data_IF_940107561447
#
_entry.id   IF_940107561447
#
_cell.length_a   1.000
_cell.length_b   1.000
_cell.length_c   1.000
_cell.angle_alpha   90.00
_cell.angle_beta   90.00
_cell.angle_gamma   90.00
#
_symmetry.space_group_name_H-M   'P 1'
#
loop_
_entity.id
_entity.type
_entity.pdbx_description
1 polymer ?
2 non-polymer ?
3 non-polymer ?
4 water ?
#
# COMPACT_ATOMS: atom_id res chain seq x y z
N UNK A 1 6.11 24.84 -1.07
CA UNK A 1 5.64 25.47 0.16
C UNK A 1 4.82 24.50 0.99
N UNK A 2 5.45 23.94 2.02
CA UNK A 2 4.81 22.87 2.77
C UNK A 2 3.56 23.39 3.45
N UNK A 3 3.63 24.58 4.06
CA UNK A 3 2.47 25.11 4.78
C UNK A 3 1.30 25.37 3.82
N UNK A 4 1.59 25.91 2.64
CA UNK A 4 0.53 26.13 1.65
C UNK A 4 -0.11 24.82 1.22
N UNK A 5 0.71 23.80 1.00
CA UNK A 5 0.20 22.49 0.59
C UNK A 5 -0.70 21.91 1.68
N UNK A 6 -0.28 22.04 2.96
CA UNK A 6 -1.09 21.49 4.05
C UNK A 6 -2.43 22.20 4.13
N UNK A 7 -2.45 23.52 3.93
CA UNK A 7 -3.72 24.24 3.87
C UNK A 7 -4.60 23.74 2.73
N UNK A 8 -4.00 23.49 1.56
CA UNK A 8 -4.78 22.98 0.43
C UNK A 8 -5.34 21.60 0.70
N UNK A 9 -4.61 20.76 1.44
CA UNK A 9 -5.14 19.46 1.82
C UNK A 9 -6.34 19.60 2.74
N UNK A 10 -6.27 20.56 3.68
CA UNK A 10 -7.42 20.82 4.55
C UNK A 10 -8.62 21.27 3.73
N UNK A 11 -8.38 22.14 2.74
CA UNK A 11 -9.47 22.59 1.88
C UNK A 11 -10.04 21.44 1.06
N UNK A 12 -9.18 20.57 0.54
CA UNK A 12 -9.66 19.39 -0.17
C UNK A 12 -10.55 18.54 0.75
N UNK A 13 -10.12 18.29 1.98
CA UNK A 13 -10.95 17.50 2.89
C UNK A 13 -12.30 18.14 3.14
N UNK A 14 -12.37 19.46 3.16
CA UNK A 14 -13.62 20.14 3.41
C UNK A 14 -14.63 19.91 2.30
N UNK A 15 -14.22 19.35 1.16
CA UNK A 15 -15.13 19.12 0.05
C UNK A 15 -15.89 17.81 0.14
N UNK A 16 -15.59 16.95 1.11
CA UNK A 16 -16.30 15.68 1.24
C UNK A 16 -16.50 15.33 2.70
N UNK A 17 -17.47 14.46 2.96
CA UNK A 17 -17.83 14.11 4.34
C UNK A 17 -17.03 12.87 4.72
N UNK A 18 -15.76 13.09 5.03
CA UNK A 18 -14.88 12.01 5.40
C UNK A 18 -13.56 12.58 5.88
N UNK A 19 -12.57 11.70 5.98
CA UNK A 19 -11.25 12.04 6.44
C UNK A 19 -10.21 11.74 5.36
N UNK A 20 -9.23 12.63 5.27
CA UNK A 20 -8.07 12.50 4.42
C UNK A 20 -6.84 12.37 5.30
N UNK A 21 -6.07 11.30 5.09
CA UNK A 21 -4.81 11.11 5.75
C UNK A 21 -3.73 11.12 4.71
N UNK A 22 -2.75 12.01 4.84
CA UNK A 22 -1.81 12.23 3.76
C UNK A 22 -0.41 12.50 4.29
N UNK A 23 0.58 11.86 3.69
CA UNK A 23 1.97 12.27 3.87
C UNK A 23 2.66 12.19 2.51
N UNK A 24 3.38 13.24 2.14
CA UNK A 24 4.31 13.19 1.04
C UNK A 24 5.67 13.60 1.58
N UNK A 25 6.70 12.88 1.19
CA UNK A 25 8.05 13.06 1.72
C UNK A 25 9.04 13.07 0.58
N UNK A 26 9.77 14.17 0.44
CA UNK A 26 10.88 14.22 -0.51
C UNK A 26 12.07 13.55 0.17
N UNK A 27 12.46 12.37 -0.31
CA UNK A 27 13.41 11.56 0.45
C UNK A 27 14.80 12.16 0.53
N UNK A 28 15.18 13.05 -0.38
CA UNK A 28 16.50 13.67 -0.32
C UNK A 28 16.57 14.70 0.79
N UNK A 29 15.58 15.58 0.87
CA UNK A 29 15.65 16.70 1.80
C UNK A 29 14.88 16.43 3.08
N UNK A 30 14.03 15.42 3.10
CA UNK A 30 13.15 15.20 4.21
C UNK A 30 11.96 16.15 4.26
N UNK A 31 11.80 17.01 3.25
CA UNK A 31 10.63 17.88 3.20
C UNK A 31 9.38 17.04 3.27
N UNK A 32 8.43 17.45 4.10
CA UNK A 32 7.32 16.59 4.46
C UNK A 32 6.03 17.41 4.51
N UNK A 33 5.02 16.92 3.80
CA UNK A 33 3.69 17.50 3.78
C UNK A 33 2.78 16.48 4.43
N UNK A 34 2.04 16.88 5.45
CA UNK A 34 1.18 15.92 6.13
C UNK A 34 -0.17 16.52 6.49
N UNK A 35 -1.17 15.64 6.53
CA UNK A 35 -2.51 15.98 7.00
C UNK A 35 -3.03 14.76 7.75
N UNK A 36 -3.42 14.94 9.01
CA UNK A 36 -3.86 13.85 9.88
C UNK A 36 -2.83 12.73 9.91
N UNK A 37 -1.56 13.11 9.98
CA UNK A 37 -0.47 12.14 9.85
C UNK A 37 -0.42 11.10 10.95
N UNK A 38 -0.90 11.42 12.14
CA UNK A 38 -0.84 10.50 13.27
C UNK A 38 -2.19 9.92 13.63
N UNK A 39 -3.18 10.03 12.76
CA UNK A 39 -4.48 9.41 12.96
C UNK A 39 -4.53 8.07 12.26
N UNK A 40 -5.23 7.12 12.85
CA UNK A 40 -5.37 5.81 12.24
C UNK A 40 -6.43 5.80 11.15
N UNK A 41 -6.16 5.03 10.10
CA UNK A 41 -7.01 4.84 8.95
C UNK A 41 -7.03 3.36 8.60
N UNK A 42 -8.15 2.86 8.07
CA UNK A 42 -8.20 1.47 7.59
C UNK A 42 -7.39 1.33 6.31
N UNK A 43 -6.38 0.47 6.33
CA UNK A 43 -5.43 0.43 5.22
C UNK A 43 -5.92 -0.41 4.03
N UNK A 44 -6.90 -1.29 4.22
CA UNK A 44 -7.43 -2.13 3.15
C UNK A 44 -6.29 -2.78 2.39
N UNK A 45 -6.35 -2.82 1.06
CA UNK A 45 -5.40 -3.65 0.34
C UNK A 45 -4.01 -3.04 0.30
N UNK A 46 -3.80 -1.82 0.82
CA UNK A 46 -2.43 -1.31 0.87
C UNK A 46 -1.57 -2.19 1.77
N UNK A 47 -2.19 -2.96 2.68
CA UNK A 47 -1.47 -3.91 3.51
C UNK A 47 -0.75 -4.98 2.71
N UNK A 48 -1.17 -5.21 1.46
CA UNK A 48 -0.52 -6.23 0.63
C UNK A 48 0.93 -5.88 0.37
N UNK A 49 1.30 -4.59 0.42
CA UNK A 49 2.71 -4.24 0.32
C UNK A 49 3.51 -4.81 1.49
N UNK A 50 3.02 -4.61 2.72
CA UNK A 50 3.69 -5.13 3.91
C UNK A 50 3.73 -6.66 3.89
N UNK A 51 2.65 -7.28 3.42
CA UNK A 51 2.59 -8.73 3.30
C UNK A 51 3.69 -9.25 2.39
N UNK A 52 3.82 -8.68 1.20
CA UNK A 52 4.82 -9.20 0.27
C UNK A 52 6.24 -8.76 0.61
N UNK A 53 6.41 -7.67 1.36
CA UNK A 53 7.71 -7.39 1.96
C UNK A 53 8.10 -8.48 2.94
N UNK A 54 7.15 -8.91 3.78
CA UNK A 54 7.40 -10.00 4.71
C UNK A 54 7.73 -11.30 3.99
N UNK A 55 7.04 -11.59 2.88
CA UNK A 55 7.36 -12.77 2.08
C UNK A 55 8.77 -12.68 1.52
N UNK A 56 9.12 -11.51 0.97
CA UNK A 56 10.45 -11.32 0.43
C UNK A 56 11.50 -11.48 1.51
N UNK A 57 11.24 -10.92 2.69
CA UNK A 57 12.17 -11.10 3.81
C UNK A 57 12.38 -12.58 4.13
N UNK A 58 11.30 -13.35 4.16
CA UNK A 58 11.40 -14.80 4.38
C UNK A 58 12.24 -15.44 3.27
N UNK A 59 12.07 -14.97 2.04
CA UNK A 59 12.79 -15.56 0.91
C UNK A 59 14.27 -15.26 0.94
N UNK A 60 14.68 -14.22 1.66
CA UNK A 60 16.11 -13.98 1.83
C UNK A 60 16.75 -15.13 2.61
N UNK A 61 15.98 -15.80 3.47
CA UNK A 61 16.47 -16.92 4.23
C UNK A 61 16.03 -18.26 3.70
N UNK A 62 15.28 -18.31 2.60
CA UNK A 62 14.81 -19.54 1.97
C UNK A 62 14.90 -19.35 0.47
N UNK A 63 16.04 -19.66 -0.13
CA UNK A 63 16.27 -19.28 -1.54
C UNK A 63 15.25 -19.83 -2.52
N UNK A 64 14.68 -20.99 -2.28
CA UNK A 64 13.76 -21.56 -3.25
C UNK A 64 12.33 -21.07 -3.05
N UNK A 65 12.08 -20.25 -2.03
CA UNK A 65 10.70 -19.99 -1.64
C UNK A 65 9.90 -19.35 -2.75
N UNK A 66 10.48 -18.37 -3.46
CA UNK A 66 9.68 -17.63 -4.44
C UNK A 66 9.21 -18.52 -5.58
N UNK A 67 9.93 -19.60 -5.89
CA UNK A 67 9.56 -20.50 -6.96
C UNK A 67 8.70 -21.65 -6.46
N UNK A 68 8.42 -21.72 -5.15
CA UNK A 68 7.58 -22.80 -4.65
C UNK A 68 6.17 -22.69 -5.22
N UNK A 69 5.65 -23.80 -5.73
CA UNK A 69 4.29 -23.84 -6.26
C UNK A 69 3.29 -24.08 -5.13
N UNK A 70 2.25 -23.28 -5.09
CA UNK A 70 1.13 -23.39 -4.16
C UNK A 70 -0.05 -23.93 -4.95
N UNK A 71 -0.46 -25.15 -4.63
CA UNK A 71 -1.58 -25.83 -5.29
C UNK A 71 -2.84 -25.58 -4.45
N UNK A 72 -3.42 -24.40 -4.62
CA UNK A 72 -4.60 -24.00 -3.88
C UNK A 72 -5.86 -24.56 -4.53
N UNK A 73 -6.98 -24.38 -3.84
CA UNK A 73 -8.23 -25.05 -4.16
C UNK A 73 -9.30 -24.05 -4.54
N UNK A 74 -10.33 -24.54 -5.25
CA UNK A 74 -11.47 -23.68 -5.56
C UNK A 74 -12.09 -23.12 -4.30
N UNK A 75 -12.09 -23.89 -3.21
CA UNK A 75 -12.64 -23.43 -1.95
C UNK A 75 -11.87 -22.29 -1.33
N UNK A 76 -10.63 -22.07 -1.75
CA UNK A 76 -9.88 -20.90 -1.28
C UNK A 76 -10.33 -19.61 -1.96
N UNK A 77 -11.05 -19.71 -3.08
CA UNK A 77 -11.31 -18.54 -3.90
C UNK A 77 -12.38 -17.66 -3.27
N UNK A 78 -12.08 -16.36 -3.18
CA UNK A 78 -13.00 -15.36 -2.70
C UNK A 78 -13.06 -14.22 -3.72
N UNK A 79 -13.97 -13.28 -3.47
CA UNK A 79 -14.20 -12.22 -4.43
C UNK A 79 -12.93 -11.38 -4.63
N UNK A 80 -12.85 -10.76 -5.80
CA UNK A 80 -11.76 -9.86 -6.15
C UNK A 80 -10.44 -10.61 -6.17
N UNK A 81 -10.42 -11.71 -6.94
CA UNK A 81 -9.26 -12.59 -7.10
C UNK A 81 -9.07 -12.91 -8.57
N UNK A 82 -8.73 -11.89 -9.37
CA UNK A 82 -8.75 -12.07 -10.84
C UNK A 82 -7.65 -12.94 -11.40
N UNK A 83 -6.57 -13.19 -10.67
CA UNK A 83 -5.49 -14.05 -11.12
C UNK A 83 -5.66 -15.46 -10.59
N UNK A 84 -5.83 -15.59 -9.27
CA UNK A 84 -5.93 -16.92 -8.69
C UNK A 84 -7.12 -17.68 -9.27
N UNK A 85 -8.24 -17.02 -9.56
CA UNK A 85 -9.38 -17.76 -10.09
C UNK A 85 -9.09 -18.30 -11.47
N UNK A 86 -8.23 -17.61 -12.23
CA UNK A 86 -7.90 -18.07 -13.57
C UNK A 86 -6.97 -19.27 -13.57
N UNK A 87 -6.15 -19.42 -12.53
CA UNK A 87 -5.11 -20.44 -12.53
C UNK A 87 -5.36 -21.57 -11.53
N UNK A 88 -6.52 -21.58 -10.90
CA UNK A 88 -6.80 -22.64 -9.95
C UNK A 88 -6.75 -23.96 -10.70
N UNK A 89 -6.19 -24.97 -10.07
CA UNK A 89 -6.02 -26.24 -10.73
C UNK A 89 -4.65 -26.41 -11.35
N UNK A 90 -3.98 -25.32 -11.73
CA UNK A 90 -2.57 -25.37 -12.10
C UNK A 90 -1.66 -24.93 -10.97
N UNK A 91 -2.19 -24.21 -9.99
CA UNK A 91 -1.39 -23.61 -8.94
C UNK A 91 -0.63 -22.39 -9.45
N UNK A 92 0.00 -21.71 -8.51
CA UNK A 92 0.82 -20.53 -8.80
C UNK A 92 2.02 -20.55 -7.88
N UNK A 93 3.13 -19.98 -8.36
CA UNK A 93 4.29 -19.86 -7.48
C UNK A 93 4.08 -18.73 -6.47
N UNK A 94 4.87 -18.77 -5.40
CA UNK A 94 4.82 -17.70 -4.42
C UNK A 94 5.08 -16.34 -5.08
N UNK A 95 6.07 -16.26 -5.97
CA UNK A 95 6.33 -15.00 -6.66
C UNK A 95 5.10 -14.56 -7.46
N UNK A 96 4.48 -15.49 -8.17
CA UNK A 96 3.29 -15.15 -8.94
C UNK A 96 2.15 -14.69 -8.03
N UNK A 97 2.04 -15.27 -6.84
CA UNK A 97 1.00 -14.82 -5.91
C UNK A 97 1.28 -13.40 -5.42
N UNK A 98 2.53 -13.09 -5.14
CA UNK A 98 2.83 -11.70 -4.77
C UNK A 98 2.57 -10.75 -5.93
N UNK A 99 2.96 -11.12 -7.15
CA UNK A 99 2.65 -10.25 -8.29
C UNK A 99 1.16 -10.05 -8.43
N UNK A 100 0.38 -11.11 -8.24
CA UNK A 100 -1.07 -11.01 -8.37
C UNK A 100 -1.66 -10.10 -7.29
N UNK A 101 -1.23 -10.30 -6.05
CA UNK A 101 -1.83 -9.52 -4.98
C UNK A 101 -1.41 -8.06 -5.07
N UNK A 102 -0.19 -7.80 -5.53
CA UNK A 102 0.27 -6.42 -5.64
C UNK A 102 -0.26 -5.71 -6.88
N UNK A 103 -0.35 -6.40 -8.02
CA UNK A 103 -0.67 -5.73 -9.27
C UNK A 103 -2.13 -5.78 -9.64
N UNK A 104 -2.86 -6.74 -9.10
CA UNK A 104 -4.29 -6.89 -9.38
C UNK A 104 -5.10 -6.87 -8.09
N UNK A 105 -4.47 -6.66 -6.95
CA UNK A 105 -5.12 -6.67 -5.65
C UNK A 105 -5.83 -7.99 -5.34
N UNK A 106 -5.29 -9.10 -5.84
CA UNK A 106 -5.91 -10.42 -5.69
C UNK A 106 -6.06 -10.81 -4.22
N UNK A 107 -7.31 -10.99 -3.78
CA UNK A 107 -7.58 -11.28 -2.36
C UNK A 107 -7.22 -12.71 -1.98
N UNK A 108 -7.56 -13.69 -2.82
CA UNK A 108 -7.17 -15.07 -2.48
C UNK A 108 -5.66 -15.18 -2.38
N UNK A 109 -4.93 -14.55 -3.30
CA UNK A 109 -3.48 -14.59 -3.24
C UNK A 109 -2.97 -14.06 -1.92
N UNK A 110 -3.55 -12.95 -1.43
CA UNK A 110 -3.12 -12.43 -0.14
C UNK A 110 -3.37 -13.44 0.97
N UNK A 111 -4.55 -14.09 0.97
CA UNK A 111 -4.82 -15.06 2.02
C UNK A 111 -3.85 -16.24 1.95
N UNK A 112 -3.52 -16.69 0.74
CA UNK A 112 -2.55 -17.79 0.63
C UNK A 112 -1.19 -17.37 1.17
N UNK A 113 -0.76 -16.13 0.91
CA UNK A 113 0.52 -15.67 1.41
C UNK A 113 0.50 -15.45 2.93
N UNK A 114 -0.61 -14.96 3.47
CA UNK A 114 -0.74 -14.83 4.91
C UNK A 114 -0.60 -16.21 5.55
N UNK A 115 -1.26 -17.21 4.97
CA UNK A 115 -1.19 -18.56 5.50
C UNK A 115 0.23 -19.11 5.39
N UNK A 116 0.90 -18.85 4.28
CA UNK A 116 2.28 -19.30 4.10
C UNK A 116 3.17 -18.79 5.23
N UNK A 117 2.96 -17.54 5.64
CA UNK A 117 3.78 -16.92 6.65
C UNK A 117 3.42 -17.36 8.06
N UNK A 118 2.22 -17.87 8.28
CA UNK A 118 1.81 -18.30 9.60
C UNK A 118 0.65 -17.55 10.21
N UNK A 119 0.04 -16.64 9.46
CA UNK A 119 -1.09 -15.90 9.92
C UNK A 119 -0.87 -14.40 9.89
N UNK A 120 -1.94 -13.63 10.09
CA UNK A 120 -1.80 -12.16 9.98
C UNK A 120 -0.85 -11.58 11.00
N UNK A 121 -0.72 -12.22 12.17
CA UNK A 121 0.19 -11.70 13.19
C UNK A 121 1.63 -11.68 12.72
N UNK A 122 2.00 -12.53 11.74
CA UNK A 122 3.37 -12.49 11.22
C UNK A 122 3.62 -11.23 10.43
N UNK A 123 2.59 -10.69 9.79
CA UNK A 123 2.76 -9.44 9.05
C UNK A 123 2.93 -8.28 10.03
N UNK A 124 2.15 -8.26 11.09
CA UNK A 124 2.34 -7.27 12.14
C UNK A 124 3.74 -7.36 12.72
N UNK A 125 4.18 -8.60 13.03
CA UNK A 125 5.52 -8.76 13.59
C UNK A 125 6.59 -8.28 12.62
N UNK A 126 6.39 -8.50 11.33
CA UNK A 126 7.34 -8.01 10.34
C UNK A 126 7.40 -6.49 10.37
N UNK A 127 6.24 -5.84 10.42
CA UNK A 127 6.22 -4.39 10.52
C UNK A 127 7.00 -3.92 11.74
N UNK A 128 6.77 -4.55 12.89
CA UNK A 128 7.53 -4.15 14.08
C UNK A 128 9.03 -4.27 13.83
N UNK A 129 9.44 -5.34 13.15
CA UNK A 129 10.86 -5.61 12.93
C UNK A 129 11.52 -4.56 12.06
N UNK A 130 10.78 -3.88 11.19
CA UNK A 130 11.34 -2.81 10.37
C UNK A 130 11.09 -1.43 10.99
N UNK A 131 10.65 -1.39 12.24
CA UNK A 131 10.52 -0.14 12.96
C UNK A 131 9.15 0.49 12.94
N UNK A 132 8.15 -0.21 12.40
CA UNK A 132 6.78 0.29 12.35
C UNK A 132 6.03 -0.27 13.55
N UNK A 133 5.81 0.58 14.55
CA UNK A 133 5.14 0.20 15.78
C UNK A 133 3.64 0.44 15.70
N UNK A 134 3.13 0.82 14.53
CA UNK A 134 1.77 1.30 14.38
C UNK A 134 0.89 0.36 13.58
N UNK A 135 1.39 -0.14 12.45
CA UNK A 135 0.66 -1.04 11.58
C UNK A 135 0.17 -2.24 12.39
N UNK A 136 -1.10 -2.62 12.19
CA UNK A 136 -1.61 -3.85 12.79
C UNK A 136 -2.53 -4.54 11.80
N UNK A 137 -2.22 -5.79 11.48
CA UNK A 137 -3.06 -6.63 10.64
C UNK A 137 -3.75 -7.64 11.56
N UNK A 138 -5.06 -7.48 11.69
CA UNK A 138 -5.85 -8.28 12.60
C UNK A 138 -6.66 -9.36 11.91
N UNK A 139 -7.05 -9.13 10.68
CA UNK A 139 -7.94 -10.04 9.98
C UNK A 139 -7.36 -10.40 8.63
N UNK A 140 -7.99 -11.37 7.98
CA UNK A 140 -7.63 -11.79 6.63
C UNK A 140 -8.64 -11.20 5.64
N UNK A 141 -8.48 -11.54 4.38
CA UNK A 141 -9.42 -11.07 3.37
C UNK A 141 -10.70 -11.92 3.41
N UNK A 142 -11.87 -11.32 3.20
CA UNK A 142 -12.09 -9.91 2.89
C UNK A 142 -12.42 -9.03 4.09
N UNK A 143 -12.49 -9.61 5.29
CA UNK A 143 -13.01 -8.86 6.43
C UNK A 143 -12.11 -7.70 6.83
N UNK A 144 -10.84 -7.72 6.46
CA UNK A 144 -9.98 -6.61 6.87
C UNK A 144 -10.39 -5.28 6.22
N UNK A 145 -11.33 -5.29 5.26
CA UNK A 145 -11.75 -4.08 4.57
C UNK A 145 -13.02 -3.44 5.12
N UNK A 146 -13.50 -3.85 6.30
CA UNK A 146 -14.77 -3.33 6.79
C UNK A 146 -14.74 -1.82 7.06
N UNK A 147 -13.57 -1.28 7.42
CA UNK A 147 -13.36 0.17 7.52
C UNK A 147 -14.42 0.82 8.41
N UNK A 148 -14.72 0.21 9.53
CA UNK A 148 -15.78 0.72 10.39
C UNK A 148 -15.32 1.95 11.17
N UNK A 149 -16.18 2.97 11.32
CA UNK A 149 -15.78 4.16 12.08
C UNK A 149 -15.31 3.83 13.48
N UNK A 150 -14.13 4.35 13.83
CA UNK A 150 -13.55 4.17 15.14
C UNK A 150 -12.88 2.83 15.38
N UNK A 151 -12.93 1.92 14.43
CA UNK A 151 -12.32 0.61 14.59
C UNK A 151 -10.82 0.70 14.32
N UNK A 152 -10.01 0.23 15.26
CA UNK A 152 -8.56 0.26 15.08
C UNK A 152 -8.02 -1.02 14.46
N UNK A 153 -8.83 -2.05 14.27
CA UNK A 153 -8.37 -3.24 13.57
C UNK A 153 -7.93 -2.87 12.16
N UNK A 154 -6.83 -3.46 11.70
CA UNK A 154 -6.40 -3.34 10.30
C UNK A 154 -6.21 -1.88 9.91
N UNK A 155 -5.50 -1.15 10.78
CA UNK A 155 -5.21 0.25 10.57
C UNK A 155 -3.73 0.54 10.70
N UNK A 156 -3.35 1.69 10.13
CA UNK A 156 -2.08 2.32 10.41
C UNK A 156 -2.28 3.83 10.35
N UNK A 157 -1.22 4.58 10.56
CA UNK A 157 -1.28 6.03 10.38
C UNK A 157 -0.56 6.39 9.08
N UNK A 158 -0.90 7.54 8.49
CA UNK A 158 -0.16 7.96 7.29
C UNK A 158 1.33 8.12 7.57
N UNK A 159 1.66 8.65 8.74
CA UNK A 159 3.07 8.84 9.10
C UNK A 159 3.81 7.51 9.20
N UNK A 160 3.21 6.51 9.86
CA UNK A 160 3.91 5.24 10.01
C UNK A 160 4.07 4.58 8.65
N UNK A 161 3.06 4.69 7.80
CA UNK A 161 3.17 4.04 6.49
C UNK A 161 4.16 4.78 5.61
N UNK A 162 4.25 6.10 5.73
CA UNK A 162 5.26 6.83 4.97
C UNK A 162 6.66 6.34 5.33
N UNK A 163 6.93 6.16 6.62
CA UNK A 163 8.24 5.67 7.04
C UNK A 163 8.50 4.26 6.54
N UNK A 164 7.48 3.41 6.57
CA UNK A 164 7.66 2.03 6.12
C UNK A 164 7.86 1.96 4.61
N UNK A 165 7.09 2.73 3.83
CA UNK A 165 7.30 2.74 2.38
C UNK A 165 8.70 3.26 2.06
N UNK A 166 9.11 4.34 2.73
CA UNK A 166 10.46 4.86 2.56
C UNK A 166 11.50 3.78 2.82
N UNK A 167 11.42 3.10 3.97
CA UNK A 167 12.46 2.14 4.29
C UNK A 167 12.45 0.94 3.35
N UNK A 168 11.27 0.53 2.88
CA UNK A 168 11.15 -0.68 2.08
C UNK A 168 11.56 -0.44 0.63
N UNK A 169 11.09 0.64 0.02
CA UNK A 169 11.31 0.82 -1.41
C UNK A 169 12.55 1.64 -1.73
N UNK A 170 12.95 2.51 -0.82
CA UNK A 170 14.06 3.43 -1.03
C UNK A 170 15.24 3.12 -0.11
N UNK A 171 14.98 2.84 1.16
CA UNK A 171 16.00 2.58 2.15
C UNK A 171 16.40 1.12 2.21
N UNK A 172 16.88 0.69 3.37
CA UNK A 172 17.51 -0.61 3.47
C UNK A 172 16.80 -1.56 4.44
N UNK A 173 15.48 -1.45 4.53
CA UNK A 173 14.77 -2.44 5.33
C UNK A 173 14.90 -3.83 4.73
N UNK A 174 14.92 -3.93 3.40
CA UNK A 174 15.10 -5.19 2.69
C UNK A 174 16.49 -5.22 2.07
N UNK A 175 17.00 -6.43 1.81
CA UNK A 175 18.20 -6.57 1.01
C UNK A 175 17.98 -6.06 -0.41
N UNK A 176 19.09 -5.83 -1.13
CA UNK A 176 18.99 -5.18 -2.44
C UNK A 176 18.12 -5.97 -3.41
N UNK A 177 18.25 -7.29 -3.44
CA UNK A 177 17.47 -8.08 -4.40
C UNK A 177 16.01 -8.04 -4.05
N UNK A 178 15.69 -8.03 -2.77
CA UNK A 178 14.30 -8.02 -2.34
C UNK A 178 13.67 -6.65 -2.58
N UNK A 179 14.40 -5.57 -2.26
CA UNK A 179 13.91 -4.23 -2.57
C UNK A 179 13.63 -4.06 -4.06
N UNK A 180 14.53 -4.56 -4.91
CA UNK A 180 14.33 -4.46 -6.34
C UNK A 180 13.08 -5.20 -6.79
N UNK A 181 12.83 -6.38 -6.22
CA UNK A 181 11.66 -7.16 -6.61
C UNK A 181 10.37 -6.48 -6.15
N UNK A 182 10.37 -5.92 -4.93
CA UNK A 182 9.19 -5.22 -4.48
C UNK A 182 8.90 -4.02 -5.36
N UNK A 183 9.94 -3.26 -5.70
CA UNK A 183 9.78 -2.14 -6.61
C UNK A 183 9.24 -2.61 -7.95
N UNK A 184 9.84 -3.67 -8.52
CA UNK A 184 9.40 -4.11 -9.83
C UNK A 184 7.93 -4.50 -9.82
N UNK A 185 7.50 -5.20 -8.78
CA UNK A 185 6.10 -5.56 -8.68
C UNK A 185 5.22 -4.30 -8.63
N UNK A 186 5.57 -3.36 -7.77
CA UNK A 186 4.70 -2.20 -7.55
C UNK A 186 4.75 -1.22 -8.71
N UNK A 187 5.89 -1.13 -9.41
CA UNK A 187 5.94 -0.34 -10.63
C UNK A 187 4.96 -0.85 -11.67
N UNK A 188 4.69 -2.15 -11.67
CA UNK A 188 3.81 -2.80 -12.60
C UNK A 188 2.36 -2.88 -12.17
N UNK A 189 1.97 -2.17 -11.12
CA UNK A 189 0.60 -2.24 -10.64
C UNK A 189 -0.37 -1.83 -11.74
N UNK A 190 -1.51 -2.53 -11.80
CA UNK A 190 -2.55 -2.26 -12.79
C UNK A 190 -3.74 -1.52 -12.24
N UNK A 191 -3.84 -1.35 -10.93
CA UNK A 191 -5.08 -0.84 -10.33
C UNK A 191 -5.03 0.64 -9.95
N UNK A 192 -3.93 1.34 -10.24
CA UNK A 192 -3.75 2.69 -9.73
C UNK A 192 -3.75 3.81 -10.75
N UNK A 193 -4.24 3.56 -11.96
CA UNK A 193 -4.08 4.56 -13.01
C UNK A 193 -4.77 5.88 -12.69
N UNK A 194 -5.84 5.86 -11.89
CA UNK A 194 -6.64 7.05 -11.63
C UNK A 194 -6.30 7.71 -10.29
N UNK A 195 -5.30 7.20 -9.57
CA UNK A 195 -4.99 7.62 -8.20
C UNK A 195 -3.68 8.39 -8.21
N UNK A 196 -2.65 7.96 -7.48
CA UNK A 196 -1.39 8.70 -7.45
C UNK A 196 -0.87 8.92 -8.86
N UNK A 197 -0.93 7.90 -9.71
CA UNK A 197 -0.40 8.02 -11.06
C UNK A 197 -1.04 9.16 -11.84
N UNK A 198 -2.31 9.49 -11.54
CA UNK A 198 -3.00 10.56 -12.24
C UNK A 198 -2.66 11.95 -11.71
N UNK A 199 -1.92 12.06 -10.62
CA UNK A 199 -1.62 13.35 -10.03
C UNK A 199 -0.18 13.79 -10.15
N UNK A 200 0.65 13.04 -10.87
CA UNK A 200 2.07 13.38 -10.99
C UNK A 200 2.39 13.80 -12.41
N UNK A 201 3.49 14.51 -12.62
CA UNK A 201 3.92 14.82 -13.99
C UNK A 201 4.17 13.55 -14.81
N UNK A 202 4.09 13.73 -16.13
CA UNK A 202 4.17 12.62 -17.07
C UNK A 202 5.52 11.93 -17.05
N UNK A 203 6.58 12.62 -16.62
CA UNK A 203 7.90 12.02 -16.63
C UNK A 203 8.25 11.33 -15.31
N UNK A 204 7.33 11.27 -14.35
CA UNK A 204 7.61 10.56 -13.10
C UNK A 204 7.15 9.11 -13.20
N UNK A 205 7.99 8.18 -12.77
CA UNK A 205 7.57 6.79 -12.65
C UNK A 205 6.96 6.61 -11.27
N UNK A 206 6.02 5.66 -11.15
CA UNK A 206 5.33 5.45 -9.89
C UNK A 206 5.31 3.96 -9.57
N UNK A 207 5.66 3.64 -8.32
CA UNK A 207 5.44 2.32 -7.74
C UNK A 207 4.36 2.51 -6.70
N UNK A 208 3.23 1.80 -6.81
CA UNK A 208 2.16 2.05 -5.86
C UNK A 208 1.37 0.79 -5.57
N UNK A 209 0.63 0.82 -4.46
CA UNK A 209 -0.38 -0.17 -4.12
C UNK A 209 -1.64 0.55 -3.64
N UNK A 210 -2.75 0.28 -4.27
CA UNK A 210 -4.03 0.85 -3.93
C UNK A 210 -4.74 0.03 -2.85
N UNK A 211 -5.81 0.60 -2.31
CA UNK A 211 -6.78 -0.16 -1.55
C UNK A 211 -8.14 0.46 -1.70
N UNK A 212 -9.17 -0.38 -1.65
CA UNK A 212 -10.54 0.10 -1.64
C UNK A 212 -11.30 -0.74 -0.62
N UNK A 213 -12.12 -0.08 0.18
CA UNK A 213 -12.86 -0.79 1.21
C UNK A 213 -14.26 -0.27 1.38
N UNK A 214 -14.93 -0.74 2.42
CA UNK A 214 -16.25 -0.25 2.76
C UNK A 214 -16.16 1.21 3.21
N UNK A 215 -17.31 1.83 3.46
CA UNK A 215 -17.35 3.25 3.85
C UNK A 215 -16.60 4.11 2.84
N UNK A 216 -16.74 3.76 1.56
CA UNK A 216 -16.11 4.55 0.52
C UNK A 216 -14.61 4.71 0.68
N UNK A 217 -13.94 3.75 1.30
CA UNK A 217 -12.51 3.89 1.59
C UNK A 217 -11.71 3.71 0.31
N UNK A 218 -10.83 4.67 0.05
CA UNK A 218 -10.01 4.68 -1.16
C UNK A 218 -8.62 5.16 -0.77
N UNK A 219 -7.63 4.30 -0.96
CA UNK A 219 -6.27 4.55 -0.56
C UNK A 219 -5.30 4.30 -1.69
N UNK A 220 -4.10 4.88 -1.58
CA UNK A 220 -3.00 4.55 -2.48
C UNK A 220 -1.71 4.96 -1.77
N UNK A 221 -0.71 4.08 -1.79
CA UNK A 221 0.59 4.36 -1.20
C UNK A 221 1.68 3.99 -2.19
N UNK A 222 2.81 4.68 -2.11
CA UNK A 222 3.89 4.32 -3.00
C UNK A 222 4.94 5.41 -3.08
N UNK A 223 5.75 5.30 -4.13
CA UNK A 223 6.90 6.15 -4.34
C UNK A 223 6.86 6.63 -5.77
N UNK A 224 7.05 7.93 -5.96
CA UNK A 224 7.27 8.49 -7.28
C UNK A 224 8.76 8.68 -7.49
N UNK A 225 9.21 8.39 -8.70
CA UNK A 225 10.62 8.46 -9.08
C UNK A 225 10.72 9.51 -10.19
N UNK A 226 10.94 10.77 -9.84
CA UNK A 226 11.19 11.77 -10.87
C UNK A 226 12.53 11.52 -11.50
N UNK A 227 12.74 11.93 -12.74
CA UNK A 227 14.08 11.81 -13.33
C UNK A 227 15.02 12.84 -12.68
N UNK A 228 16.24 12.45 -12.38
CA UNK A 228 17.25 13.39 -11.92
C UNK A 228 16.92 14.06 -10.57
N UNK A 229 16.06 13.46 -9.75
CA UNK A 229 15.94 13.89 -8.37
C UNK A 229 15.51 12.69 -7.56
N UNK A 230 15.64 12.80 -6.24
CA UNK A 230 15.41 11.65 -5.37
C UNK A 230 13.93 11.25 -5.35
N UNK A 231 13.66 10.03 -4.93
CA UNK A 231 12.26 9.57 -4.87
C UNK A 231 11.44 10.39 -3.87
N UNK A 232 10.13 10.42 -4.12
CA UNK A 232 9.16 11.11 -3.27
C UNK A 232 8.12 10.07 -2.82
N UNK A 233 7.97 9.91 -1.52
CA UNK A 233 6.97 8.99 -0.97
C UNK A 233 5.62 9.67 -0.95
N UNK A 234 4.57 8.96 -1.38
CA UNK A 234 3.19 9.46 -1.33
C UNK A 234 2.34 8.45 -0.57
N UNK A 235 1.65 8.92 0.47
CA UNK A 235 0.74 8.09 1.26
C UNK A 235 -0.60 8.80 1.26
N UNK A 236 -1.65 8.13 0.77
CA UNK A 236 -2.99 8.70 0.74
C UNK A 236 -4.02 7.71 1.25
N UNK A 237 -4.65 8.05 2.36
CA UNK A 237 -5.75 7.28 2.94
C UNK A 237 -6.98 8.17 2.95
N UNK A 238 -8.10 7.66 2.47
CA UNK A 238 -9.38 8.37 2.59
C UNK A 238 -10.45 7.40 3.04
N UNK A 239 -11.36 7.87 3.88
CA UNK A 239 -12.47 7.06 4.33
C UNK A 239 -13.63 7.99 4.66
N UNK A 240 -14.84 7.53 4.38
CA UNK A 240 -16.03 8.37 4.43
C UNK A 240 -16.93 7.97 5.60
N UNK A 241 -17.83 8.89 5.95
CA UNK A 241 -18.75 8.65 7.05
C UNK A 241 -19.98 7.87 6.64
N UNK A 242 -20.44 8.01 5.39
CA UNK A 242 -21.63 7.32 4.93
C UNK A 242 -21.33 5.86 4.63
N UNK A 243 -21.98 4.89 5.28
CA UNK A 243 -21.74 3.49 4.91
C UNK A 243 -22.06 3.21 3.46
N UNK A 244 -22.92 4.03 2.84
CA UNK A 244 -23.29 3.85 1.44
C UNK A 244 -22.44 4.70 0.50
N UNK A 245 -21.31 5.21 0.95
CA UNK A 245 -20.45 5.99 0.08
C UNK A 245 -19.87 5.13 -1.02
N UNK A 246 -19.66 5.75 -2.19
CA UNK A 246 -19.05 5.12 -3.35
C UNK A 246 -17.59 5.56 -3.40
N UNK A 247 -16.67 4.60 -3.36
CA UNK A 247 -15.26 4.93 -3.39
C UNK A 247 -14.91 5.71 -4.65
N UNK A 248 -14.04 6.70 -4.47
CA UNK A 248 -13.61 7.62 -5.51
C UNK A 248 -12.12 7.49 -5.76
N UNK A 249 -11.69 7.89 -6.95
CA UNK A 249 -10.28 8.05 -7.26
C UNK A 249 -9.78 9.48 -7.20
N UNK A 250 -10.67 10.45 -7.39
CA UNK A 250 -10.25 11.80 -7.70
C UNK A 250 -9.68 12.55 -6.50
N UNK A 251 -10.10 12.20 -5.27
CA UNK A 251 -9.52 12.87 -4.11
C UNK A 251 -8.05 12.50 -3.97
N UNK A 252 -7.73 11.22 -4.19
CA UNK A 252 -6.33 10.80 -4.13
C UNK A 252 -5.51 11.54 -5.17
N UNK A 253 -6.03 11.63 -6.41
CA UNK A 253 -5.29 12.30 -7.46
C UNK A 253 -5.10 13.78 -7.12
N UNK A 254 -6.13 14.42 -6.56
CA UNK A 254 -6.04 15.82 -6.19
C UNK A 254 -5.03 16.04 -5.06
N UNK A 255 -5.03 15.18 -4.05
CA UNK A 255 -4.07 15.33 -2.95
C UNK A 255 -2.65 15.16 -3.49
N UNK A 256 -2.48 14.20 -4.39
CA UNK A 256 -1.17 13.97 -5.00
C UNK A 256 -0.70 15.22 -5.74
N UNK A 257 -1.58 15.84 -6.51
CA UNK A 257 -1.19 17.02 -7.27
C UNK A 257 -0.74 18.14 -6.34
N UNK A 258 -1.47 18.34 -5.23
CA UNK A 258 -1.08 19.38 -4.27
C UNK A 258 0.38 19.22 -3.87
N UNK A 259 0.77 18.00 -3.50
CA UNK A 259 2.14 17.78 -3.05
C UNK A 259 3.12 17.86 -4.21
N UNK A 260 2.74 17.30 -5.37
CA UNK A 260 3.62 17.37 -6.52
C UNK A 260 3.96 18.81 -6.87
N UNK A 261 2.97 19.70 -6.81
CA UNK A 261 3.22 21.12 -7.06
C UNK A 261 4.14 21.72 -6.00
N UNK A 262 3.93 21.35 -4.73
CA UNK A 262 4.74 21.90 -3.66
C UNK A 262 6.20 21.50 -3.83
N UNK A 263 6.44 20.29 -4.32
CA UNK A 263 7.76 19.75 -4.49
C UNK A 263 8.31 20.00 -5.89
N UNK A 264 7.65 20.86 -6.66
CA UNK A 264 8.08 21.19 -8.02
C UNK A 264 9.54 21.59 -8.02
#
# INVERSE_FOLDING_TARGET
>A
NVAAAERQLRELESTFDGRLGFVALDTATGARIAHRGDERFPFCSTSKMMLCAAVLARSAGEPALLQRRIAYAKGDLIRYSPITEQHVGAGMSVAELCAATLQYSDNTAANLLIALLGGPQTVTAYARSIGDATFRLDRREPELNTALPGDERDTTTPAAMAASVHRLLVGDALGAAQRAQLNAWMLGNKTGDARIRAGVPADWRVADKTGTGDYGTANDIGVAYPPNRAPIVFIVYTTMRNPNAQARDDVIASATRIAARAFA
#
